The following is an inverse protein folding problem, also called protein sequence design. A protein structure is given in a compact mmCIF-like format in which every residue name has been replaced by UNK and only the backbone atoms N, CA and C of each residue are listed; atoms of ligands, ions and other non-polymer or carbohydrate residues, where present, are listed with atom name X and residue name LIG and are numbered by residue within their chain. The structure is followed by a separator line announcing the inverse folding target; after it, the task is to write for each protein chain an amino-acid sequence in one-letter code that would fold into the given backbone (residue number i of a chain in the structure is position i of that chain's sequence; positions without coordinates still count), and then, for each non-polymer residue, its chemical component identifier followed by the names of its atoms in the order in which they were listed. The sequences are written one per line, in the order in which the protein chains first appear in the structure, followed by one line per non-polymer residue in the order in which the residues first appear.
data_IF_349287014885
#
_entry.id   IF_349287014885
#
_cell.length_a   1.000
_cell.length_b   1.000
_cell.length_c   1.000
_cell.angle_alpha   90.00
_cell.angle_beta   90.00
_cell.angle_gamma   90.00
#
_symmetry.space_group_name_H-M   'P 1'
#
loop_
_entity.id
_entity.type
_entity.pdbx_description
1 polymer ?
#
# COMPACT_ATOMS: atom_id res chain seq x y z
N UNK A 1 -8.11 15.11 -62.75
CA UNK A 1 -8.57 14.63 -61.76
C UNK A 1 -7.54 13.42 -61.29
N UNK A 2 -6.94 13.45 -60.85
CA UNK A 2 -6.52 14.05 -59.21
C UNK A 2 -4.45 13.87 -59.08
N UNK A 3 -4.22 14.86 -58.44
CA UNK A 3 -3.10 14.58 -57.91
C UNK A 3 -2.42 13.17 -56.88
N UNK A 4 -1.29 12.47 -57.00
CA UNK A 4 -1.13 11.93 -56.11
C UNK A 4 -0.33 12.36 -54.69
N UNK A 5 -1.10 12.66 -53.58
CA UNK A 5 -0.81 13.02 -52.28
C UNK A 5 0.25 12.13 -51.33
N UNK A 6 1.64 12.26 -51.78
CA UNK A 6 2.84 12.06 -51.13
C UNK A 6 2.15 11.08 -49.72
N UNK A 7 3.38 10.07 -49.78
CA UNK A 7 3.31 8.85 -48.49
C UNK A 7 4.51 9.70 -48.14
N UNK A 8 4.95 11.09 -47.33
CA UNK A 8 6.58 11.17 -47.30
C UNK A 8 6.34 11.68 -46.04
N UNK A 9 5.08 11.98 -45.30
CA UNK A 9 5.02 12.83 -44.25
C UNK A 9 5.15 11.70 -42.61
N UNK A 10 5.12 10.22 -43.02
CA UNK A 10 5.68 9.80 -41.62
C UNK A 10 6.78 9.47 -41.04
N UNK A 11 7.81 8.95 -42.37
CA UNK A 11 9.36 8.93 -41.49
C UNK A 11 9.69 9.87 -40.82
N UNK A 12 9.42 11.35 -40.71
CA UNK A 12 9.88 12.59 -40.70
C UNK A 12 9.39 12.98 -39.11
N UNK A 13 7.85 12.22 -39.16
CA UNK A 13 6.83 12.55 -37.78
C UNK A 13 7.74 11.78 -36.54
N UNK A 14 8.05 10.20 -37.21
CA UNK A 14 8.62 9.45 -36.39
C UNK A 14 9.85 9.65 -35.53
N UNK A 15 10.70 10.33 -36.76
CA UNK A 15 12.14 10.99 -36.32
C UNK A 15 12.15 11.90 -35.06
N UNK A 16 10.91 13.05 -35.42
CA UNK A 16 10.96 13.95 -34.31
C UNK A 16 10.27 13.54 -32.98
N UNK A 17 9.49 12.81 -33.04
CA UNK A 17 8.77 11.95 -32.18
C UNK A 17 9.64 11.28 -31.13
N UNK A 18 10.73 10.53 -31.09
CA UNK A 18 11.89 9.84 -31.22
C UNK A 18 12.94 10.48 -30.56
N UNK A 19 13.20 11.40 -31.53
CA UNK A 19 14.18 13.27 -30.75
C UNK A 19 13.22 13.73 -29.61
N UNK A 20 11.97 13.72 -29.79
CA UNK A 20 11.32 14.47 -28.13
C UNK A 20 11.03 13.82 -27.39
N UNK A 21 10.83 12.80 -27.35
CA UNK A 21 11.10 11.68 -26.46
C UNK A 21 12.46 11.77 -26.00
N UNK A 22 13.48 11.69 -26.52
CA UNK A 22 15.01 11.59 -25.81
C UNK A 22 15.40 13.00 -25.23
N UNK A 23 15.15 13.90 -26.01
CA UNK A 23 15.14 15.18 -25.32
C UNK A 23 14.14 15.49 -24.17
N UNK A 24 12.86 14.50 -23.88
CA UNK A 24 11.83 14.51 -22.65
C UNK A 24 12.72 13.83 -21.50
N UNK A 25 13.30 12.34 -21.59
CA UNK A 25 14.12 11.30 -21.35
C UNK A 25 15.44 12.21 -20.23
N UNK A 26 16.49 12.86 -21.50
CA UNK A 26 17.35 13.39 -20.98
C UNK A 26 17.05 14.53 -20.19
N UNK A 27 15.72 15.80 -20.27
CA UNK A 27 15.52 16.79 -19.72
C UNK A 27 14.71 16.32 -17.90
N UNK A 28 14.03 14.87 -17.83
CA UNK A 28 13.77 14.51 -16.68
C UNK A 28 15.27 13.58 -16.07
N UNK A 29 16.11 13.12 -16.94
CA UNK A 29 17.61 12.65 -16.21
C UNK A 29 18.14 13.52 -15.34
N UNK A 30 17.95 14.45 -15.97
CA UNK A 30 18.74 15.88 -15.17
C UNK A 30 17.41 16.43 -14.42
N UNK A 31 16.43 16.60 -14.42
CA UNK A 31 15.70 16.54 -13.05
C UNK A 31 15.81 15.76 -11.88
N UNK A 32 15.83 14.29 -12.25
CA UNK A 32 15.94 13.63 -11.35
C UNK A 32 17.47 13.40 -10.69
N UNK A 33 18.69 14.00 -11.33
CA UNK A 33 19.78 13.64 -10.50
C UNK A 33 19.92 14.73 -9.42
N UNK A 34 19.16 16.19 -9.85
CA UNK A 34 19.10 17.14 -8.57
C UNK A 34 18.30 16.67 -7.92
N UNK A 35 16.89 16.53 -8.28
CA UNK A 35 16.19 15.82 -6.95
C UNK A 35 16.55 14.24 -6.19
N UNK A 36 17.71 13.60 -6.69
CA UNK A 36 18.14 12.52 -5.62
C UNK A 36 19.18 13.50 -5.07
N UNK A 37 19.65 14.36 -5.06
CA UNK A 37 20.61 15.12 -3.67
C UNK A 37 20.34 15.52 -2.94
N UNK A 38 18.57 15.81 -2.86
CA UNK A 38 17.99 16.60 -1.65
C UNK A 38 17.58 15.26 -0.57
N UNK A 39 18.28 15.69 0.36
CA UNK A 39 18.51 15.41 1.25
C UNK A 39 16.65 14.51 1.87
N UNK A 40 15.86 15.69 1.45
CA UNK A 40 14.45 15.61 1.82
C UNK A 40 13.73 14.30 1.16
N UNK A 41 14.19 14.71 -0.16
CA UNK A 41 13.69 13.59 -1.26
C UNK A 41 14.20 12.20 -0.89
N UNK A 42 15.07 11.90 -0.58
CA UNK A 42 15.83 10.27 0.22
C UNK A 42 15.45 10.40 1.59
N UNK A 43 15.24 11.01 2.44
CA UNK A 43 14.12 10.72 3.58
C UNK A 43 12.84 10.00 3.06
N UNK A 44 12.01 10.89 2.27
CA UNK A 44 10.99 10.49 1.30
C UNK A 44 10.50 8.76 1.15
N UNK A 45 11.63 9.10 0.35
CA UNK A 45 11.55 7.62 -0.76
C UNK A 45 11.84 6.58 0.85
N UNK A 46 12.99 6.57 1.52
CA UNK A 46 13.39 6.00 2.73
C UNK A 46 11.84 5.74 3.64
N UNK A 47 11.40 7.08 3.90
CA UNK A 47 10.13 6.20 4.39
C UNK A 47 8.78 5.61 3.61
N UNK A 48 8.73 5.86 2.55
CA UNK A 48 7.65 5.56 1.41
C UNK A 48 7.89 3.83 1.44
N UNK A 49 9.56 3.29 1.26
CA UNK A 49 9.33 2.01 1.30
C UNK A 49 9.70 1.55 2.56
N UNK A 50 9.62 1.92 3.60
CA UNK A 50 9.46 1.14 5.12
C UNK A 50 7.91 1.25 5.01
N UNK A 51 7.62 2.16 4.94
CA UNK A 51 5.62 2.34 5.17
C UNK A 51 5.06 1.83 3.86
N UNK A 52 5.55 1.23 2.91
CA UNK A 52 5.02 0.67 2.01
C UNK A 52 4.89 -0.82 2.47
N UNK A 53 5.94 -1.30 3.03
CA UNK A 53 5.88 -3.23 3.60
C UNK A 53 5.05 -3.19 3.91
N UNK A 54 4.15 -2.94 5.28
CA UNK A 54 2.46 -2.94 5.09
C UNK A 54 1.43 -2.87 4.10
N UNK A 55 1.95 -1.85 3.35
CA UNK A 55 0.90 -2.29 2.59
C UNK A 55 0.58 -3.77 1.36
N UNK A 56 1.69 -3.95 1.02
CA UNK A 56 1.64 -5.18 0.42
C UNK A 56 1.26 -6.44 1.33
N UNK A 57 1.55 -6.34 2.76
CA UNK A 57 1.57 -7.57 3.43
C UNK A 57 -0.45 -7.51 3.06
N UNK A 58 -1.13 -5.96 3.50
CA UNK A 58 -2.28 -6.39 3.01
C UNK A 58 -3.07 -7.23 2.30
N UNK A 59 -2.55 -7.01 1.13
CA UNK A 59 -2.36 -7.76 -0.21
C UNK A 59 -2.88 -9.26 0.14
N UNK A 60 -1.97 -9.89 1.21
CA UNK A 60 -2.73 -11.29 1.71
C UNK A 60 -3.83 -11.32 3.12
N UNK A 61 -4.41 -10.46 2.88
CA UNK A 61 -5.62 -10.26 3.67
C UNK A 61 -6.90 -11.38 3.32
N UNK A 62 -7.14 -11.48 2.05
CA UNK A 62 -7.70 -12.58 1.71
C UNK A 62 -7.82 -13.73 2.01
N UNK A 63 -6.23 -13.98 1.78
CA UNK A 63 -5.73 -15.40 2.01
C UNK A 63 -5.41 -15.63 3.42
N UNK A 64 -5.27 -14.67 4.38
CA UNK A 64 -5.52 -15.02 5.93
C UNK A 64 -6.86 -15.30 6.17
N UNK A 65 -7.67 -14.32 5.88
CA UNK A 65 -9.25 -14.49 6.08
C UNK A 65 -9.38 -16.05 6.01
N UNK A 66 -9.28 -16.24 4.76
CA UNK A 66 -9.43 -18.00 4.48
C UNK A 66 -8.90 -18.72 5.09
N UNK A 67 -7.56 -18.99 4.91
CA UNK A 67 -6.90 -19.81 6.56
C UNK A 67 -7.41 -19.14 7.71
N UNK A 68 -8.55 -18.19 8.32
CA UNK A 68 -9.10 -18.43 9.80
C UNK A 68 -10.63 -19.26 9.53
N UNK A 69 -10.73 -20.02 8.56
CA UNK A 69 -11.80 -20.36 8.55
C UNK A 69 -13.20 -19.57 7.38
N UNK A 70 -13.25 -18.63 7.23
CA UNK A 70 -13.85 -17.94 6.34
C UNK A 70 -14.50 -18.30 5.18
N UNK A 71 -14.99 -18.77 4.57
CA UNK A 71 -15.82 -19.43 2.76
C UNK A 71 -15.17 -17.70 1.89
N UNK A 72 -14.74 -18.01 0.63
CA UNK A 72 -14.15 -17.43 -0.28
C UNK A 72 -15.26 -16.20 -0.48
N UNK A 73 -16.34 -16.43 -0.43
CA UNK A 73 -17.13 -14.83 -0.47
C UNK A 73 -17.20 -13.64 0.48
N UNK A 74 -17.53 -14.56 1.62
CA UNK A 74 -16.82 -13.21 3.03
C UNK A 74 -15.36 -13.09 3.17
N UNK A 75 -14.41 -13.75 2.73
CA UNK A 75 -13.04 -13.51 2.91
C UNK A 75 -13.22 -12.07 1.78
N UNK A 76 -13.60 -12.67 0.71
CA UNK A 76 -13.45 -10.96 -0.25
C UNK A 76 -14.00 -10.27 -0.22
N UNK A 77 -15.35 -10.10 0.10
CA UNK A 77 -16.27 -8.70 0.73
C UNK A 77 -15.53 -8.26 1.94
N UNK A 78 -15.00 -9.13 2.83
CA UNK A 78 -14.31 -8.40 4.15
C UNK A 78 -13.06 -7.24 3.49
N UNK A 79 -12.52 -8.30 2.63
CA UNK A 79 -11.04 -7.25 1.73
C UNK A 79 -11.36 -6.33 1.04
N UNK A 80 -12.74 -6.35 0.23
CA UNK A 80 -13.12 -5.15 -0.75
C UNK A 80 -13.56 -4.20 0.42
N UNK A 81 -14.32 -4.36 1.63
CA UNK A 81 -14.92 -3.49 2.74
C UNK A 81 -13.50 -2.46 3.46
N UNK A 82 -12.56 -3.59 3.35
CA UNK A 82 -10.88 -2.90 3.96
C UNK A 82 -11.03 -1.83 3.42
N UNK A 83 -10.80 -2.23 1.63
CA UNK A 83 -9.99 -1.24 0.49
C UNK A 83 -11.42 0.07 0.57
N UNK A 84 -12.87 -0.24 0.46
CA UNK A 84 -13.78 1.11 0.59
C UNK A 84 -13.65 1.86 1.52
N UNK A 85 -13.42 1.10 3.14
CA UNK A 85 -12.95 2.12 4.28
C UNK A 85 -11.76 2.76 4.02
N UNK A 86 -10.58 1.99 3.23
CA UNK A 86 -9.69 2.88 2.96
C UNK A 86 -9.71 4.05 2.28
N UNK A 87 -10.23 3.98 1.14
CA UNK A 87 -10.78 5.27 0.22
C UNK A 87 -11.41 5.88 1.02
N UNK A 88 -12.71 5.66 1.75
CA UNK A 88 -13.20 6.76 2.15
C UNK A 88 -12.51 7.25 3.74
N UNK A 89 -11.29 6.54 4.34
CA UNK A 89 -10.38 6.84 4.98
C UNK A 89 -9.40 7.96 4.52
N UNK A 90 -8.81 7.99 3.85
CA UNK A 90 -8.13 8.95 2.24
C UNK A 90 -9.08 10.22 2.32
N UNK A 91 -10.10 10.08 2.11
CA UNK A 91 -11.01 11.59 2.09
C UNK A 91 -10.87 12.07 3.40
N UNK A 92 -11.66 11.39 4.10
CA UNK A 92 -11.36 11.92 5.64
C UNK A 92 -9.98 12.78 6.44
N UNK A 93 -9.33 11.93 6.44
CA UNK A 93 -8.32 11.99 6.44
C UNK A 93 -7.08 13.28 6.28
N UNK A 94 -7.51 13.37 4.65
CA UNK A 94 -7.27 15.32 4.04
C UNK A 94 -7.64 16.03 4.68
N UNK A 95 -9.24 15.90 4.72
CA UNK A 95 -9.61 16.80 5.53
C UNK A 95 -9.87 17.24 6.76
N UNK A 96 -9.25 15.98 7.67
CA UNK A 96 -8.74 16.14 9.10
C UNK A 96 -7.70 16.70 8.68
N UNK A 97 -6.25 16.33 8.18
CA UNK A 97 -5.40 17.22 8.58
C UNK A 97 -5.24 18.13 7.66
N UNK A 98 -5.91 18.79 6.66
CA UNK A 98 -6.00 19.98 6.25
C UNK A 98 -6.49 20.99 7.02
N UNK A 99 -7.32 20.65 7.67
CA UNK A 99 -8.52 21.58 8.89
C UNK A 99 -7.49 21.93 9.58
N UNK A 100 -6.56 20.95 10.26
CA UNK A 100 -5.62 20.65 11.84
C UNK A 100 -4.58 21.64 11.01
N UNK A 101 -3.67 21.78 9.54
CA UNK A 101 -2.72 22.54 9.23
C UNK A 101 -3.12 23.88 9.71
N UNK A 102 -4.37 24.04 8.97
CA UNK A 102 -4.82 25.56 9.18
C UNK A 102 -4.38 25.82 10.82
N UNK A 103 -5.49 25.73 11.41
CA UNK A 103 -5.00 25.39 12.98
C UNK A 103 -3.23 25.26 13.49
N UNK A 104 -2.64 24.78 13.24
CA UNK A 104 -1.35 24.58 13.75
C UNK A 104 -0.53 24.11 12.03
N UNK A 105 0.07 25.10 11.43
CA UNK A 105 0.77 25.56 10.41
C UNK A 105 1.58 24.36 9.97
N UNK A 106 2.57 23.82 11.11
CA UNK A 106 3.88 23.22 11.20
C UNK A 106 3.71 21.67 11.62
N UNK A 107 2.35 21.79 12.19
CA UNK A 107 2.55 20.42 13.04
C UNK A 107 1.13 19.75 13.00
N UNK A 108 0.02 19.94 12.11
CA UNK A 108 -1.08 19.71 12.05
C UNK A 108 -1.17 18.38 11.39
N UNK A 109 -0.20 18.04 10.30
CA UNK A 109 -0.42 17.20 9.55
C UNK A 109 0.08 15.96 10.25
N UNK A 110 1.51 16.11 10.70
CA UNK A 110 2.12 15.05 11.70
C UNK A 110 1.50 14.89 12.64
N UNK A 111 0.72 15.25 13.74
CA UNK A 111 0.07 14.97 14.33
C UNK A 111 -1.32 13.99 14.19
N UNK A 112 -1.64 14.00 12.49
CA UNK A 112 -3.17 13.10 12.32
C UNK A 112 -2.55 11.80 11.65
N UNK A 113 -1.02 12.16 11.15
CA UNK A 113 -0.31 10.93 11.38
C UNK A 113 0.39 10.13 12.02
N UNK A 114 0.20 10.58 13.38
CA UNK A 114 0.95 10.26 14.85
C UNK A 114 -0.76 9.50 15.84
N UNK A 115 -1.54 10.52 15.04
CA UNK A 115 -3.12 9.57 16.21
C UNK A 115 -3.28 8.60 15.32
N UNK A 116 -3.07 8.41 14.04
CA UNK A 116 -3.80 7.29 12.86
C UNK A 116 -3.03 5.90 13.47
N UNK A 117 -1.56 6.33 13.26
CA UNK A 117 -0.59 5.12 13.70
C UNK A 117 -1.03 4.67 15.34
N UNK A 118 -0.84 5.24 15.84
CA UNK A 118 -1.57 5.11 17.16
C UNK A 118 -2.79 4.66 17.47
N UNK A 119 -3.47 4.68 16.71
CA UNK A 119 -5.32 4.09 16.94
C UNK A 119 -4.62 2.81 15.74
N UNK A 120 -3.88 2.76 14.84
CA UNK A 120 -4.32 2.05 13.80
C UNK A 120 -3.37 0.52 13.91
N UNK A 121 -2.32 0.67 14.85
CA UNK A 121 -1.33 -0.09 15.64
C UNK A 121 -1.90 -0.96 16.32
N UNK A 122 -2.54 -0.60 17.22
CA UNK A 122 -2.97 -1.63 18.32
C UNK A 122 -4.67 -1.94 17.52
N UNK A 123 -5.23 -1.80 16.81
CA UNK A 123 -6.14 -2.44 16.16
C UNK A 123 -6.03 -3.41 15.38
N UNK A 124 -4.63 -3.10 14.62
CA UNK A 124 -4.24 -4.42 13.95
C UNK A 124 -3.60 -5.58 14.75
N UNK A 125 -3.17 -4.99 16.25
CA UNK A 125 -2.53 -6.10 16.86
C UNK A 125 -4.02 -6.87 17.54
N UNK A 126 -4.71 -6.44 18.08
CA UNK A 126 -6.40 -6.99 18.70
C UNK A 126 -6.58 -7.43 17.69
N UNK A 127 -6.76 -7.33 15.83
CA UNK A 127 -7.64 -8.08 15.03
C UNK A 127 -6.66 -9.15 14.71
N UNK A 128 -5.22 -9.40 14.45
CA UNK A 128 -4.74 -11.03 14.98
C UNK A 128 -4.39 -11.63 16.12
N UNK A 129 -4.61 -11.04 17.06
CA UNK A 129 -3.97 -11.60 18.71
C UNK A 129 -5.15 -12.19 19.41
N UNK A 130 -6.79 -11.12 19.28
CA UNK A 130 -7.51 -11.25 20.24
C UNK A 130 -8.94 -11.76 19.66
N UNK A 131 -8.88 -12.36 18.43
CA UNK A 131 -10.21 -12.91 17.84
C UNK A 131 -10.00 -14.25 17.83
N UNK A 132 -11.40 -15.28 18.13
CA UNK A 132 -11.56 -16.18 18.11
C UNK A 132 -11.48 -17.44 17.54
N UNK A 133 -9.74 -18.02 17.07
CA UNK A 133 -9.75 -19.16 16.06
C UNK A 133 -10.52 -20.13 16.47
N UNK A 134 -11.59 -20.46 15.70
CA UNK A 134 -12.54 -21.37 15.36
C UNK A 134 -12.12 -22.28 14.70
N UNK A 135 -11.22 -23.13 14.65
CA UNK A 135 -11.20 -24.25 14.28
C UNK A 135 -10.24 -24.85 12.77
N UNK A 136 -10.46 -23.51 12.29
CA UNK A 136 -9.47 -23.94 10.71
C UNK A 136 -10.57 -24.56 10.17
N UNK A 137 -11.90 -25.06 10.69
CA UNK A 137 -12.91 -25.49 9.14
C UNK A 137 -13.70 -24.56 8.51
N UNK A 138 -13.61 -24.87 7.15
CA UNK A 138 -14.29 -23.99 6.72
C UNK A 138 -15.62 -23.80 6.70
N UNK A 139 -16.13 -22.15 6.87
CA UNK A 139 -17.00 -21.55 7.13
C UNK A 139 -17.58 -21.53 8.28
N UNK A 140 -16.65 -21.94 9.66
CA UNK A 140 -16.54 -21.84 10.74
C UNK A 140 -16.99 -20.40 11.33
N UNK A 141 -15.97 -19.17 10.40
CA UNK A 141 -16.60 -17.91 10.83
C UNK A 141 -17.59 -17.48 10.15
N UNK A 142 -17.80 -17.60 9.00
CA UNK A 142 -18.77 -17.04 8.21
C UNK A 142 -20.31 -16.36 8.95
N UNK A 143 -20.66 -16.74 10.22
CA UNK A 143 -21.29 -15.86 11.09
C UNK A 143 -20.56 -14.50 11.59
N UNK A 144 -19.73 -14.73 11.74
CA UNK A 144 -19.15 -13.58 12.37
C UNK A 144 -18.76 -12.61 11.20
N UNK A 145 -19.01 -12.87 9.87
CA UNK A 145 -18.39 -11.27 9.29
C UNK A 145 -19.14 -10.41 8.91
N UNK A 146 -19.78 -9.79 9.79
CA UNK A 146 -20.85 -8.85 9.73
C UNK A 146 -19.62 -7.67 11.20
N UNK A 147 -19.33 -8.93 11.93
CA UNK A 147 -18.48 -7.94 13.23
C UNK A 147 -17.24 -7.79 12.50
N UNK A 148 -16.53 -9.11 11.65
CA UNK A 148 -15.09 -9.06 10.83
C UNK A 148 -15.25 -7.22 9.95
N UNK A 149 -16.57 -6.98 9.17
CA UNK A 149 -16.57 -6.10 7.98
C UNK A 149 -16.49 -5.09 8.89
N UNK A 150 -17.16 -4.68 9.95
CA UNK A 150 -16.62 -3.53 10.67
C UNK A 150 -15.84 -2.89 11.28
N UNK A 151 -14.49 -4.06 11.74
CA UNK A 151 -13.30 -3.66 12.27
C UNK A 151 -12.61 -3.72 10.71
N UNK A 152 -12.86 -4.34 9.66
CA UNK A 152 -11.84 -4.53 8.35
C UNK A 152 -12.23 -2.88 8.06
N UNK A 153 -13.74 -2.19 7.92
CA UNK A 153 -13.86 -0.89 7.80
C UNK A 153 -13.64 -0.28 8.28
N UNK A 154 -13.20 -0.34 9.46
CA UNK A 154 -12.89 0.85 10.91
C UNK A 154 -11.08 0.89 10.27
N UNK A 155 -10.76 -0.43 10.28
CA UNK A 155 -8.93 -0.12 9.84
C UNK A 155 -8.27 0.16 8.84
N UNK A 156 -9.11 0.10 7.87
CA UNK A 156 -9.23 0.51 6.33
C UNK A 156 -9.19 1.83 6.53
N UNK A 157 -10.20 2.72 6.60
CA UNK A 157 -10.27 3.68 7.23
C UNK A 157 -9.61 4.54 8.05
N UNK A 158 -8.71 4.03 9.58
CA UNK A 158 -8.01 4.99 10.41
C UNK A 158 -6.57 4.74 9.78
N UNK A 159 -6.06 3.67 8.77
CA UNK A 159 -4.08 3.42 8.95
C UNK A 159 -4.05 4.53 7.34
N UNK A 160 -5.05 4.75 6.99
CA UNK A 160 -5.05 5.21 5.15
C UNK A 160 -4.80 6.56 5.24
N UNK A 161 -4.94 7.29 6.62
CA UNK A 161 -4.93 8.92 6.96
C UNK A 161 -3.62 9.59 6.61
N UNK A 162 -2.02 8.67 7.33
CA UNK A 162 -0.73 9.17 6.70
C UNK A 162 -0.05 8.88 4.93
N UNK A 163 -0.95 8.50 4.55
CA UNK A 163 -0.64 8.44 2.91
C UNK A 163 -0.96 10.24 2.70
N UNK A 164 -2.24 10.31 2.74
CA UNK A 164 -2.66 11.56 2.21
C UNK A 164 -2.09 12.53 2.88
N UNK A 165 -1.60 12.41 4.04
CA UNK A 165 -0.78 13.81 4.78
C UNK A 165 0.82 13.71 4.01
N UNK A 166 1.12 12.29 3.90
CA UNK A 166 2.53 12.58 3.21
C UNK A 166 2.44 12.86 1.71
N UNK A 167 1.48 12.87 0.90
CA UNK A 167 1.86 13.14 -0.38
C UNK A 167 1.05 14.59 -0.28
N UNK A 168 0.81 15.18 0.80
CA UNK A 168 0.23 16.79 0.91
C UNK A 168 1.63 17.81 1.32
N UNK A 169 2.25 16.99 2.44
CA UNK A 169 3.67 17.60 2.89
C UNK A 169 4.66 17.50 1.69
N UNK A 170 4.28 16.56 0.59
CA UNK A 170 5.49 16.35 -0.10
C UNK A 170 5.55 17.55 -1.60
N UNK A 171 3.99 18.18 -1.41
CA UNK A 171 3.30 18.99 -2.43
C UNK A 171 4.08 20.36 -2.54
N UNK A 172 3.74 20.15 -0.57
CA UNK A 172 4.42 21.75 0.37
C UNK A 172 5.80 21.76 -0.28
N UNK A 173 6.80 21.00 -0.13
CA UNK A 173 8.23 21.14 0.07
C UNK A 173 8.51 21.58 -1.57
N UNK A 174 7.81 20.83 -2.42
CA UNK A 174 8.35 20.37 -4.14
C UNK A 174 8.08 21.64 -4.85
N UNK A 175 9.17 22.34 -5.32
CA UNK A 175 8.74 23.42 -6.59
C UNK A 175 7.79 23.09 -7.45
N UNK A 176 6.61 23.95 -7.73
CA UNK A 176 5.48 23.63 -8.63
C UNK A 176 5.87 23.28 -10.11
N UNK A 177 7.22 23.77 -10.50
CA UNK A 177 7.88 23.48 -12.02
C UNK A 177 8.13 21.90 -12.38
N UNK A 178 8.57 20.82 -10.74
CA UNK A 178 8.74 19.84 -10.62
C UNK A 178 8.18 19.09 -9.92
N UNK A 179 7.00 19.51 -9.54
CA UNK A 179 6.15 18.57 -8.35
C UNK A 179 5.61 17.23 -9.42
N UNK A 180 5.46 17.17 -10.28
CA UNK A 180 4.97 16.17 -11.17
C UNK A 180 5.75 14.72 -11.03
N UNK A 181 7.12 15.41 -12.00
CA UNK A 181 8.03 14.56 -12.01
C UNK A 181 8.54 13.72 -10.92
N UNK A 182 9.41 14.39 -9.69
CA UNK A 182 9.42 14.16 -8.59
C UNK A 182 8.07 13.14 -7.94
N UNK A 183 7.21 13.28 -7.96
CA UNK A 183 6.05 12.50 -7.73
C UNK A 183 5.87 11.31 -8.04
N UNK A 184 6.15 11.02 -9.64
CA UNK A 184 6.49 10.37 -10.55
C UNK A 184 7.80 9.36 -10.14
N UNK A 185 8.62 9.70 -10.01
CA UNK A 185 10.03 9.39 -9.46
C UNK A 185 9.58 8.37 -8.07
N UNK A 186 9.14 9.47 -7.35
CA UNK A 186 9.01 8.88 -5.77
C UNK A 186 8.23 7.77 -5.92
N UNK A 187 6.75 7.38 -6.29
CA UNK A 187 5.79 6.16 -6.24
C UNK A 187 6.58 5.75 -7.58
N UNK A 188 7.62 5.70 -8.42
CA UNK A 188 8.06 4.29 -9.05
C UNK A 188 9.04 4.11 -7.99
N UNK A 189 10.04 4.53 -7.57
CA UNK A 189 10.73 3.96 -6.15
C UNK A 189 10.10 3.11 -5.17
N UNK A 190 9.69 3.89 -4.70
CA UNK A 190 8.61 3.35 -3.74
C UNK A 190 7.96 2.24 -3.80
N UNK A 191 7.28 1.50 -5.32
CA UNK A 191 6.34 0.99 -5.53
C UNK A 191 7.33 0.10 -6.12
N UNK A 192 8.39 0.22 -6.61
CA UNK A 192 9.28 -0.92 -7.08
C UNK A 192 10.31 -1.44 -6.30
N UNK A 193 10.51 -0.47 -4.82
CA UNK A 193 11.51 -1.75 -3.86
C UNK A 193 10.30 -2.07 -2.97
N UNK A 194 9.10 -1.80 -2.69
CA UNK A 194 7.97 -2.13 -1.58
C UNK A 194 7.78 -3.20 -2.56
N UNK A 195 7.44 -3.26 -3.88
CA UNK A 195 7.27 -4.56 -4.12
C UNK A 195 7.70 -6.29 -3.61
N UNK A 196 9.37 -5.55 -3.83
CA UNK A 196 10.05 -6.86 -3.01
C UNK A 196 9.63 -7.01 -1.53
N UNK A 197 8.84 -6.19 -0.83
CA UNK A 197 8.36 -6.48 0.50
C UNK A 197 7.51 -7.70 0.73
N UNK A 198 6.73 -7.87 -0.51
CA UNK A 198 5.13 -9.30 -0.64
C UNK A 198 6.41 -10.94 -0.72
N UNK A 199 7.16 -11.05 -1.52
CA UNK A 199 8.34 -12.07 -1.53
C UNK A 199 8.69 -12.29 -0.16
N UNK A 200 9.15 -11.12 0.69
CA UNK A 200 10.04 -11.28 1.99
C UNK A 200 8.97 -11.45 2.60
N UNK A 201 7.53 -11.31 2.63
CA UNK A 201 5.99 -11.79 3.80
C UNK A 201 6.75 -13.40 3.30
N UNK A 202 5.78 -13.74 2.23
CA UNK A 202 6.18 -15.38 2.44
C UNK A 202 7.42 -15.97 2.27
N UNK A 203 8.55 -15.56 1.94
CA UNK A 203 9.57 -16.46 3.04
C UNK A 203 9.64 -16.21 4.74
N UNK A 204 9.40 -15.33 5.33
CA UNK A 204 9.43 -15.02 6.17
C UNK A 204 8.51 -16.27 6.96
N UNK A 205 6.94 -16.19 6.57
CA UNK A 205 6.04 -16.91 6.64
C UNK A 205 6.47 -18.62 6.86
N UNK A 206 7.05 -19.25 5.56
CA UNK A 206 7.82 -20.20 5.43
C UNK A 206 8.86 -20.81 6.03
N UNK A 207 9.88 -20.18 5.98
CA UNK A 207 10.94 -20.00 6.85
C UNK A 207 11.22 -19.73 8.59
N UNK A 208 10.89 -18.47 8.88
CA UNK A 208 10.41 -18.38 10.24
C UNK A 208 9.13 -18.93 11.30
N UNK A 209 8.14 -19.36 10.22
CA UNK A 209 7.20 -19.35 11.17
C UNK A 209 6.79 -20.75 10.78
N UNK A 210 7.07 -21.67 9.76
CA UNK A 210 6.95 -22.77 9.00
C UNK A 210 5.47 -23.08 8.37
N UNK A 211 5.09 -22.00 7.48
CA UNK A 211 4.49 -21.98 6.77
C UNK A 211 4.49 -23.27 5.64
N UNK A 212 3.35 -24.44 5.77
CA UNK A 212 3.32 -25.79 4.61
C UNK A 212 2.15 -24.97 3.42
N UNK A 213 2.88 -25.04 2.34
CA UNK A 213 2.06 -24.76 1.15
C UNK A 213 1.21 -26.62 0.90
N UNK A 214 0.76 -26.67 1.53
CA UNK A 214 -0.04 -28.08 0.72
C UNK A 214 -1.61 -27.51 0.72
N UNK A 215 -1.57 -27.23 -1.19
CA UNK A 215 -2.76 -26.73 -1.52
C UNK A 215 -3.98 -27.83 -1.42
N UNK A 216 -3.85 -29.07 -1.03
CA UNK A 216 -4.42 -29.73 -1.01
C UNK A 216 -4.07 -31.32 -0.16
N UNK A 217 -4.76 -31.00 0.82
CA UNK A 217 -4.85 -32.36 2.05
C UNK A 217 -3.73 -31.69 3.40
N UNK A 218 -4.27 -30.28 3.82
CA UNK A 218 -3.94 -29.78 5.10
C UNK A 218 -4.89 -30.48 6.05
N UNK A 219 -4.12 -31.08 7.02
CA UNK A 219 -5.23 -30.65 8.25
C UNK A 219 -5.85 -29.80 8.95
N UNK A 220 -7.02 -29.02 9.97
CA UNK A 220 -7.61 -28.16 10.37
C UNK A 220 -6.49 -27.76 11.32
N UNK A 221 -5.95 -28.15 11.91
CA UNK A 221 -4.51 -27.85 12.26
C UNK A 221 -3.46 -27.07 12.05
N UNK A 222 -3.07 -27.76 10.72
CA UNK A 222 -2.26 -27.12 9.65
C UNK A 222 -2.51 -25.86 9.39
N UNK A 223 -3.94 -25.69 8.68
CA UNK A 223 -4.33 -24.70 8.37
C UNK A 223 -4.28 -23.02 9.66
N UNK A 224 -4.99 -23.77 10.58
CA UNK A 224 -4.31 -23.08 11.78
C UNK A 224 -2.61 -22.65 12.51
N UNK A 225 -2.10 -23.53 12.06
CA UNK A 225 -1.10 -23.13 12.46
C UNK A 225 -0.42 -22.41 11.27
N UNK A 226 -0.30 -22.18 9.92
CA UNK A 226 -0.44 -21.55 8.91
C UNK A 226 -1.05 -20.07 8.83
N UNK A 227 -2.19 -19.93 9.48
CA UNK A 227 -3.01 -18.89 9.72
C UNK A 227 -2.09 -18.07 10.46
N UNK A 228 -1.63 -18.28 11.69
CA UNK A 228 -0.60 -17.89 12.87
C UNK A 228 0.49 -17.91 12.15
N UNK A 229 1.30 -18.55 11.88
CA UNK A 229 2.47 -18.44 11.08
C UNK A 229 2.38 -17.17 9.90
N UNK A 230 1.24 -16.84 9.06
CA UNK A 230 1.18 -15.95 7.97
C UNK A 230 0.61 -14.38 9.19
N UNK A 231 -0.10 -14.99 10.09
CA UNK A 231 -0.21 -13.29 10.62
C UNK A 231 0.52 -13.21 11.71
N UNK A 232 1.54 -13.41 11.87
CA UNK A 232 2.82 -13.30 12.80
C UNK A 232 4.18 -12.59 11.79
N UNK A 233 3.76 -13.30 10.42
CA UNK A 233 4.74 -12.73 9.96
C UNK A 233 4.34 -11.69 9.28
N UNK A 234 3.13 -10.76 9.00
CA UNK A 234 2.53 -9.98 8.84
C UNK A 234 2.66 -8.59 9.44
N UNK A 235 2.84 -9.01 10.58
CA UNK A 235 2.99 -8.30 11.93
C UNK A 235 4.49 -8.02 12.55
N UNK A 236 5.36 -8.78 11.80
CA UNK A 236 6.73 -8.62 12.12
C UNK A 236 7.14 -7.68 11.45
N UNK A 237 6.54 -7.90 9.91
CA UNK A 237 6.61 -6.70 9.21
C UNK A 237 5.90 -5.17 9.36
N UNK A 238 5.39 -5.21 10.24
CA UNK A 238 4.37 -3.80 10.62
C UNK A 238 5.12 -3.70 11.84
N UNK A 239 6.25 -4.13 12.72
CA UNK A 239 6.74 -3.26 13.87
C UNK A 239 8.26 -3.06 13.61
N UNK A 240 8.67 -2.78 12.60
CA UNK A 240 10.00 -2.26 11.70
C UNK A 240 9.75 -1.07 12.05
N UNK A 241 8.74 -0.58 13.21
CA UNK A 241 8.54 0.94 13.22
C UNK A 241 9.38 1.23 14.69
#
# INVERSE_FOLDING_TARGET
MEPRLTVRASATSDKRLTALVWAALAAAWGSFRAVMRVRTFQVLVLQGIVGGMPWNAVGYFTMWLQTLGFSNVPAATLTALFWGGTALGNLLGGIVGDLLARRLPNSGRQLTCQVSIGVGLPLVAILIKALPDRGGADGSMDPLTGGYGVVMFVLGAVISWPQTQNSAMFSEVVPESLRSSIYAFDRCFEGAISALSAPLVGLIAERWYHYTSAFHGSTPQQQLSNAAALGNGLLAIAKQD
#
